data_IF_748579752810
#
_entry.id   IF_748579752810
#
_cell.length_a   1.000
_cell.length_b   1.000
_cell.length_c   1.000
_cell.angle_alpha   90.00
_cell.angle_beta   90.00
_cell.angle_gamma   90.00
#
_symmetry.space_group_name_H-M   'P 1'
#
loop_
_entity.id
_entity.type
_entity.pdbx_description
1 polymer ?
#
# COMPACT_ATOMS: atom_id res chain seq x y z
N UNK A 1 6.21 -22.91 -13.60
CA UNK A 1 5.30 -22.43 -12.24
C UNK A 1 4.09 -23.60 -12.31
N UNK A 2 3.66 -24.33 -11.18
CA UNK A 2 2.06 -25.01 -11.54
C UNK A 2 1.39 -23.50 -11.43
N UNK A 3 0.89 -23.21 -10.19
CA UNK A 3 0.06 -22.45 -9.82
C UNK A 3 0.26 -21.06 -9.25
N UNK A 4 -0.15 -19.89 -9.77
CA UNK A 4 -0.66 -18.20 -9.29
C UNK A 4 -2.04 -18.53 -9.08
N UNK A 5 -2.51 -18.12 -7.75
CA UNK A 5 -3.88 -17.54 -7.64
C UNK A 5 -3.94 -16.38 -6.67
N UNK A 6 -5.11 -15.83 -6.35
CA UNK A 6 -5.49 -14.99 -5.58
C UNK A 6 -6.35 -15.52 -4.42
N UNK A 7 -6.00 -15.89 -2.94
CA UNK A 7 -6.50 -16.52 -1.76
C UNK A 7 -7.00 -15.47 -0.90
N UNK A 8 -7.66 -15.79 -0.21
CA UNK A 8 -8.01 -15.04 0.88
C UNK A 8 -6.66 -16.05 1.88
N UNK A 9 -5.85 -15.18 2.26
CA UNK A 9 -4.82 -15.44 3.29
C UNK A 9 -5.19 -15.97 4.94
N UNK A 10 -6.78 -15.98 5.12
CA UNK A 10 -6.90 -16.55 6.24
C UNK A 10 -7.18 -18.16 6.33
N UNK A 11 -7.82 -17.89 4.98
CA UNK A 11 -9.25 -19.51 4.92
C UNK A 11 -8.13 -19.91 3.39
N UNK A 12 -7.11 -19.79 3.43
CA UNK A 12 -6.29 -20.11 2.08
C UNK A 12 -7.89 -20.43 1.15
N UNK A 13 -8.71 -19.88 0.69
CA UNK A 13 -10.09 -20.30 -0.36
C UNK A 13 -9.36 -19.16 -1.33
N UNK A 14 -9.76 -19.58 -2.61
CA UNK A 14 -9.98 -18.53 -4.23
C UNK A 14 -11.01 -17.73 -3.50
N UNK A 15 -10.42 -16.56 -4.15
CA UNK A 15 -11.27 -15.32 -3.73
C UNK A 15 -12.50 -14.81 -5.42
N UNK A 16 -13.08 -14.61 -5.01
CA UNK A 16 -14.18 -14.79 -5.90
C UNK A 16 -13.81 -13.99 -7.33
N UNK A 17 -13.77 -14.48 -8.65
CA UNK A 17 -13.26 -13.42 -10.11
C UNK A 17 -14.14 -12.56 -10.40
N UNK A 18 -14.33 -11.14 -9.18
CA UNK A 18 -15.49 -10.03 -9.49
C UNK A 18 -14.50 -8.96 -9.98
N UNK A 19 -13.28 -8.64 -9.84
CA UNK A 19 -12.54 -8.05 -10.19
C UNK A 19 -12.24 -6.93 -8.98
N UNK A 20 -13.03 -7.30 -8.07
CA UNK A 20 -13.50 -6.51 -6.45
C UNK A 20 -13.04 -7.25 -5.47
N UNK A 21 -12.96 -8.20 -5.16
CA UNK A 21 -12.54 -9.10 -4.07
C UNK A 21 -11.50 -9.28 -3.76
N UNK A 22 -10.77 -8.69 -3.14
CA UNK A 22 -9.21 -8.92 -3.07
C UNK A 22 -8.71 -9.96 -2.46
N UNK A 23 -7.85 -10.57 -2.47
CA UNK A 23 -6.82 -11.68 -1.35
C UNK A 23 -5.25 -11.68 -2.28
N UNK A 24 -4.42 -12.46 -1.44
CA UNK A 24 -2.81 -12.22 -1.53
C UNK A 24 -2.86 -12.76 -3.02
N UNK A 25 -1.92 -12.46 -3.67
CA UNK A 25 -1.30 -13.38 -5.01
C UNK A 25 -0.40 -14.35 -4.19
N UNK A 26 -0.58 -15.66 -4.35
CA UNK A 26 0.30 -16.73 -3.73
C UNK A 26 0.85 -17.41 -5.19
N UNK A 27 1.99 -18.25 -4.98
CA UNK A 27 2.50 -18.69 -5.97
C UNK A 27 2.68 -20.17 -5.19
N UNK A 28 2.96 -21.36 -6.48
CA UNK A 28 3.36 -22.98 -5.80
C UNK A 28 3.78 -23.32 -7.07
N UNK A 29 5.05 -23.57 -6.63
CA UNK A 29 6.08 -24.44 -8.12
C UNK A 29 7.22 -25.04 -8.19
N UNK A 30 7.81 -25.23 -8.75
CA UNK A 30 9.35 -25.36 -8.82
C UNK A 30 10.69 -23.88 -9.19
N UNK A 31 9.84 -23.30 -8.82
CA UNK A 31 10.70 -22.13 -9.17
C UNK A 31 10.33 -20.93 -8.32
N UNK A 32 9.16 -21.42 -6.78
CA UNK A 32 9.53 -20.71 -6.00
C UNK A 32 10.72 -20.82 -5.02
N UNK A 33 11.02 -19.81 -4.40
CA UNK A 33 12.53 -19.93 -3.57
C UNK A 33 12.40 -21.15 -2.67
N UNK A 34 12.91 -21.67 -1.97
CA UNK A 34 13.42 -22.90 -0.97
C UNK A 34 13.21 -21.88 0.26
N UNK A 35 13.43 -21.29 0.56
CA UNK A 35 12.94 -20.40 1.56
C UNK A 35 13.79 -18.99 1.83
N UNK A 36 14.24 -18.52 3.14
CA UNK A 36 15.12 -17.59 3.31
C UNK A 36 16.21 -17.63 4.29
N UNK A 37 17.34 -17.71 3.85
CA UNK A 37 19.00 -17.98 4.52
C UNK A 37 18.66 -17.47 5.67
N UNK A 38 18.57 -18.58 6.92
CA UNK A 38 19.33 -18.85 8.08
C UNK A 38 17.85 -18.47 8.87
N UNK A 39 16.81 -18.46 8.26
CA UNK A 39 15.38 -17.82 8.63
C UNK A 39 14.26 -19.02 8.31
N UNK A 40 14.49 -19.97 9.20
CA UNK A 40 13.14 -21.07 9.05
C UNK A 40 11.62 -20.53 9.54
N UNK A 41 11.58 -19.31 10.88
CA UNK A 41 10.59 -18.72 11.17
C UNK A 41 9.72 -18.28 9.96
N UNK A 42 10.58 -17.39 9.19
CA UNK A 42 10.20 -16.48 8.07
C UNK A 42 10.27 -17.41 7.06
N UNK A 43 10.63 -18.38 6.98
CA UNK A 43 10.79 -19.60 5.99
C UNK A 43 8.88 -20.33 6.14
N UNK A 44 8.82 -20.53 7.20
CA UNK A 44 7.63 -21.39 7.60
C UNK A 44 6.34 -20.21 7.19
N UNK A 45 6.38 -19.25 8.05
CA UNK A 45 5.21 -18.31 7.57
C UNK A 45 5.14 -17.59 6.01
N UNK A 46 6.10 -17.40 5.33
CA UNK A 46 6.12 -17.09 3.69
C UNK A 46 5.68 -18.61 3.30
N UNK A 47 5.74 -20.19 3.93
CA UNK A 47 5.28 -20.99 2.73
C UNK A 47 4.24 -21.50 3.64
N UNK A 48 3.19 -21.02 4.79
CA UNK A 48 1.93 -21.51 5.37
C UNK A 48 1.06 -21.68 4.38
N UNK A 49 0.10 -23.24 4.61
CA UNK A 49 -0.59 -23.87 3.63
C UNK A 49 -0.12 -24.13 2.72
N UNK A 50 1.01 -24.11 2.54
CA UNK A 50 1.89 -25.23 0.96
C UNK A 50 1.68 -23.72 -0.16
N UNK A 51 1.68 -22.66 -0.28
CA UNK A 51 1.69 -21.18 -1.27
C UNK A 51 3.12 -20.53 -0.29
N UNK A 52 3.57 -19.79 -1.72
CA UNK A 52 4.50 -18.86 -1.00
C UNK A 52 3.76 -17.37 -1.13
N UNK A 53 3.66 -17.26 0.14
CA UNK A 53 2.64 -15.50 0.31
C UNK A 53 3.56 -14.24 -0.45
N UNK A 54 2.88 -14.13 -1.29
CA UNK A 54 3.95 -12.84 -1.71
C UNK A 54 3.82 -11.41 -0.75
N UNK A 55 2.61 -11.57 -0.41
CA UNK A 55 2.63 -10.21 0.59
C UNK A 55 1.98 -8.68 -0.46
N UNK A 56 1.48 -9.21 -1.81
CA UNK A 56 0.71 -8.69 -2.79
C UNK A 56 -0.50 -8.60 -2.59
N UNK A 57 -1.38 -7.96 -2.82
CA UNK A 57 -2.93 -7.96 -2.45
C UNK A 57 -4.01 -7.89 -4.05
N UNK A 58 -4.32 -8.59 -4.61
CA UNK A 58 -4.97 -7.80 -5.94
C UNK A 58 -6.54 -8.48 -5.59
N UNK A 59 -7.15 -8.14 -7.08
CA UNK A 59 -8.48 -8.93 -7.56
C UNK A 59 -8.43 -9.66 -8.78
N UNK A 60 -8.85 -10.50 -8.61
CA UNK A 60 -9.22 -11.07 -10.32
C UNK A 60 -10.40 -11.10 -10.48
N UNK A 61 -9.98 -10.94 -12.46
CA UNK A 61 -11.15 -10.79 -13.28
C UNK A 61 -11.73 -11.89 -13.68
N UNK A 62 -13.03 -11.72 -14.24
CA UNK A 62 -13.37 -13.17 -14.75
C UNK A 62 -12.51 -13.85 -15.71
N UNK A 63 -11.93 -12.99 -16.91
CA UNK A 63 -11.11 -13.46 -17.66
C UNK A 63 -9.56 -14.26 -16.75
N UNK A 64 -9.61 -14.03 -16.05
CA UNK A 64 -8.33 -14.40 -15.27
C UNK A 64 -7.20 -13.01 -15.00
N UNK A 65 -7.73 -12.06 -15.37
CA UNK A 65 -6.37 -11.28 -15.62
C UNK A 65 -6.24 -10.94 -14.05
N UNK A 66 -5.06 -10.46 -13.58
CA UNK A 66 -5.09 -10.52 -12.30
C UNK A 66 -4.40 -8.73 -11.90
N UNK A 67 -5.02 -7.91 -11.27
CA UNK A 67 -4.68 -6.86 -10.87
C UNK A 67 -3.95 -6.36 -9.33
N UNK A 68 -2.57 -6.37 -9.47
CA UNK A 68 -2.30 -6.20 -7.88
C UNK A 68 -2.91 -4.44 -7.83
N UNK A 69 -3.36 -4.50 -6.45
CA UNK A 69 -4.39 -3.46 -5.85
C UNK A 69 -2.61 -2.61 -4.41
N UNK A 70 -2.07 -3.54 -3.70
CA UNK A 70 -1.50 -3.10 -2.70
C UNK A 70 -0.54 -4.44 -2.09
N UNK A 71 0.46 -3.57 -1.11
CA UNK A 71 0.81 -4.48 -0.53
C UNK A 71 -0.13 -4.75 0.90
N UNK A 72 0.04 -5.95 1.62
CA UNK A 72 -0.52 -6.13 2.58
C UNK A 72 -0.44 -5.19 4.01
N UNK A 73 0.81 -5.04 4.12
CA UNK A 73 1.37 -4.18 5.16
C UNK A 73 1.32 -2.58 4.53
N UNK A 74 1.00 -2.68 3.34
CA UNK A 74 0.66 -0.78 3.35
C UNK A 74 -0.96 -0.44 2.68
N UNK A 75 -1.89 -1.07 3.09
CA UNK A 75 -3.74 -1.38 3.26
C UNK A 75 -3.05 -0.39 4.23
N UNK A 76 -4.57 0.84 4.41
CA UNK A 76 -4.89 1.59 5.60
C UNK A 76 -5.89 0.78 5.53
N UNK A 77 -5.90 0.88 7.21
CA UNK A 77 -7.86 0.48 7.64
C UNK A 77 -8.28 1.66 8.23
N UNK A 78 -9.10 2.31 7.45
CA UNK A 78 -9.84 3.68 8.04
C UNK A 78 -11.25 3.15 8.20
N UNK A 79 -11.84 2.86 9.46
CA UNK A 79 -13.30 3.23 9.72
C UNK A 79 -13.54 1.82 9.63
N UNK A 80 -12.34 0.69 9.27
CA UNK A 80 -12.91 -0.49 9.15
C UNK A 80 -12.63 -0.96 7.04
N UNK A 81 -12.39 0.53 6.49
CA UNK A 81 -12.16 0.18 5.14
C UNK A 81 -10.93 0.16 5.13
N UNK A 82 -10.61 -0.73 3.72
CA UNK A 82 -9.71 -1.07 3.14
C UNK A 82 -9.11 0.47 1.96
N UNK A 83 -8.05 0.70 2.23
CA UNK A 83 -7.53 1.45 1.55
C UNK A 83 -6.40 1.62 1.23
N UNK A 84 -6.25 1.53 -0.34
CA UNK A 84 -4.71 1.31 -1.37
C UNK A 84 -4.14 2.39 -1.02
N UNK A 85 -2.80 2.70 -0.68
CA UNK A 85 -1.83 3.64 -0.49
C UNK A 85 -1.22 4.20 -2.12
N UNK A 86 -1.26 2.79 -2.53
CA UNK A 86 -0.98 3.09 -4.44
C UNK A 86 -2.29 4.02 -5.40
N UNK A 87 -3.11 3.35 -4.91
CA UNK A 87 -5.04 4.00 -5.56
C UNK A 87 -5.04 5.50 -5.24
N UNK A 88 -4.62 6.04 -3.71
CA UNK A 88 -4.35 7.33 -3.18
C UNK A 88 -3.15 8.08 -3.94
N UNK A 89 -1.54 7.19 -3.87
CA UNK A 89 -0.51 7.48 -4.92
C UNK A 89 -1.04 8.01 -6.15
N UNK A 90 -1.59 7.18 -6.95
CA UNK A 90 -1.56 7.45 -8.01
C UNK A 90 -2.69 8.65 -8.76
N UNK A 91 -3.45 9.27 -7.83
CA UNK A 91 -4.02 10.55 -7.80
C UNK A 91 -3.43 11.42 -7.76
N UNK A 92 -2.35 11.37 -6.45
CA UNK A 92 -1.41 12.45 -6.05
C UNK A 92 -0.31 13.04 -7.60
N UNK A 93 -0.20 11.45 -7.86
CA UNK A 93 0.75 11.91 -9.36
C UNK A 93 0.28 12.46 -10.47
N UNK A 94 -0.91 12.02 -10.48
CA UNK A 94 -1.88 13.39 -11.40
C UNK A 94 -2.22 14.68 -11.65
N UNK A 95 -1.52 15.30 -10.10
CA UNK A 95 -1.38 16.73 -9.83
C UNK A 95 0.11 17.63 -10.47
N UNK A 96 -0.32 18.40 -11.02
CA UNK A 96 1.13 19.54 -11.89
C UNK A 96 1.91 19.42 -11.43
N UNK A 97 2.24 19.62 -9.94
CA UNK A 97 3.17 19.97 -8.78
C UNK A 97 3.87 19.17 -8.54
N UNK A 98 3.27 17.71 -8.52
CA UNK A 98 3.86 16.61 -7.50
C UNK A 98 4.75 15.78 -8.50
N UNK A 99 6.32 15.29 -7.73
CA UNK A 99 7.28 14.85 -8.98
C UNK A 99 7.20 13.69 -8.00
N UNK A 100 7.11 13.44 -6.92
CA UNK A 100 7.26 12.16 -6.19
C UNK A 100 6.09 12.27 -5.08
N UNK A 101 5.29 11.30 -4.98
CA UNK A 101 4.50 10.48 -4.06
C UNK A 101 4.64 9.28 -3.27
N UNK A 102 3.84 9.44 -1.92
CA UNK A 102 3.96 7.88 -1.14
C UNK A 102 3.20 7.93 -0.13
N UNK A 103 2.21 7.29 0.03
CA UNK A 103 1.43 7.16 0.90
C UNK A 103 1.31 6.18 2.49
N UNK A 104 1.22 6.78 3.57
CA UNK A 104 1.35 5.58 4.41
C UNK A 104 -0.16 5.58 5.64
N UNK A 105 -0.01 4.35 6.39
CA UNK A 105 -0.91 4.48 7.52
C UNK A 105 -0.66 5.83 8.20
N UNK A 106 -1.48 6.49 9.29
CA UNK A 106 -0.69 6.96 10.19
C UNK A 106 -2.08 6.94 11.38
N UNK A 107 -1.85 7.02 12.28
CA UNK A 107 -2.77 6.60 13.69
C UNK A 107 -4.07 7.43 13.65
N UNK A 108 -4.95 7.41 14.23
CA UNK A 108 -6.14 8.17 14.15
C UNK A 108 -7.33 8.31 15.38
N UNK A 109 -7.02 8.91 16.07
CA UNK A 109 -8.15 8.30 17.45
C UNK A 109 -9.21 7.53 17.24
N UNK A 110 -10.51 8.27 15.60
CA UNK A 110 -11.37 8.36 15.69
C UNK A 110 -11.56 6.87 14.60
N UNK A 111 -10.41 6.51 13.62
CA UNK A 111 -10.86 6.19 12.31
C UNK A 111 -9.52 4.66 12.53
N UNK A 112 -9.00 4.75 13.71
CA UNK A 112 -7.55 3.96 13.65
C UNK A 112 -6.58 3.66 13.05
N UNK A 113 -6.74 4.60 11.69
CA UNK A 113 -5.94 4.69 10.94
C UNK A 113 -6.56 5.60 9.72
N UNK A 114 -6.15 6.60 9.18
CA UNK A 114 -5.68 7.55 8.19
C UNK A 114 -4.98 7.75 7.28
N UNK A 115 -4.98 7.90 5.50
CA UNK A 115 -4.16 8.26 4.67
C UNK A 115 -2.79 9.66 5.47
N UNK A 116 -1.88 9.50 5.18
CA UNK A 116 -0.91 10.58 5.13
C UNK A 116 0.21 10.17 3.98
N UNK A 117 0.19 11.29 3.58
CA UNK A 117 0.53 11.98 1.98
C UNK A 117 1.93 12.40 2.44
N UNK A 118 2.86 12.11 1.63
CA UNK A 118 4.59 12.42 1.37
C UNK A 118 4.71 13.05 0.22
N UNK A 119 4.98 14.47 0.02
CA UNK A 119 4.97 14.72 -1.63
C UNK A 119 6.76 15.51 -1.85
N UNK A 120 7.28 15.15 -2.94
CA UNK A 120 7.48 16.21 -3.57
C UNK A 120 7.56 16.87 -4.42
N UNK A 121 7.68 17.99 -4.81
CA UNK A 121 6.88 18.79 -5.32
C UNK A 121 8.07 19.78 -6.15
N UNK A 122 7.92 20.02 -7.39
CA UNK A 122 8.55 20.68 -8.62
C UNK A 122 8.90 22.08 -7.80
N UNK A 123 10.36 22.21 -8.12
CA UNK A 123 10.57 23.07 -7.76
C UNK A 123 10.06 24.71 -8.00
N UNK A 124 10.34 25.68 -6.80
CA UNK A 124 9.54 27.08 -7.75
C UNK A 124 7.98 26.90 -7.97
N UNK A 125 7.36 26.15 -7.87
CA UNK A 125 5.86 25.85 -7.61
C UNK A 125 5.63 25.67 -6.40
N UNK A 126 4.25 26.93 -5.81
CA UNK A 126 3.88 26.79 -4.67
C UNK A 126 2.56 26.25 -4.64
N UNK A 127 2.42 25.04 -3.59
CA UNK A 127 0.85 24.14 -3.65
C UNK A 127 0.84 24.56 -2.15
N UNK A 128 -0.09 24.31 -1.49
CA UNK A 128 -0.99 24.30 -0.73
C UNK A 128 -1.41 22.52 -0.24
N UNK A 129 -1.41 22.33 1.18
CA UNK A 129 -2.26 21.35 1.58
C UNK A 129 -3.64 21.25 1.24
N UNK A 130 -4.45 22.04 0.85
CA UNK A 130 -5.45 22.99 0.70
C UNK A 130 -5.50 22.35 -0.83
N UNK A 131 -4.45 22.53 -1.78
CA UNK A 131 -4.64 22.28 -3.08
C UNK A 131 -4.39 21.11 -3.01
N UNK A 132 -3.94 20.24 -2.89
CA UNK A 132 -3.71 18.76 -2.84
C UNK A 132 -4.77 17.77 -2.22
N UNK A 133 -5.64 17.98 -1.22
CA UNK A 133 -6.89 17.79 -0.96
C UNK A 133 -7.71 18.00 -1.14
N UNK A 134 -8.63 19.33 -1.86
CA UNK A 134 -8.77 19.37 -3.28
C UNK A 134 -9.13 18.74 -4.53
N UNK A 135 -7.67 18.42 -5.02
CA UNK A 135 -7.57 17.80 -6.06
C UNK A 135 -7.97 16.14 -5.59
N UNK A 136 -7.10 15.77 -4.56
CA UNK A 136 -7.57 14.21 -4.07
C UNK A 136 -9.13 14.10 -4.29
N UNK A 137 -10.32 15.46 -2.96
CA UNK A 137 -11.47 14.96 -3.54
C UNK A 137 -12.52 15.12 -4.46
N UNK A 138 -12.43 15.14 -5.67
CA UNK A 138 -12.43 15.73 -7.27
C UNK A 138 -12.30 13.71 -7.64
N UNK A 139 -11.06 13.07 -6.85
CA UNK A 139 -10.89 11.56 -8.05
C UNK A 139 -11.03 10.58 -6.98
N UNK A 140 -11.18 10.75 -5.37
CA UNK A 140 -11.42 9.54 -4.48
C UNK A 140 -12.76 9.61 -3.81
N UNK A 141 -13.29 8.74 -3.15
CA UNK A 141 -13.84 9.00 -1.67
C UNK A 141 -13.55 9.42 -0.89
N UNK A 142 -14.30 10.08 -0.14
CA UNK A 142 -13.84 10.50 1.38
C UNK A 142 -12.97 10.85 1.87
N UNK A 143 -13.44 8.99 2.38
CA UNK A 143 -12.71 8.27 3.29
C UNK A 143 -11.11 7.86 2.67
N UNK A 144 -11.09 7.91 1.71
CA UNK A 144 -9.68 7.70 1.02
C UNK A 144 -8.65 8.90 1.00
N UNK A 145 -9.44 10.16 0.92
CA UNK A 145 -8.17 11.51 0.94
C UNK A 145 -7.55 11.81 2.16
N UNK A 146 -6.54 12.07 1.97
CA UNK A 146 -5.16 12.16 2.84
C UNK A 146 -5.57 13.19 3.74
N UNK A 147 -5.62 13.00 4.64
CA UNK A 147 -5.81 13.90 6.02
C UNK A 147 -4.79 15.56 6.58
N UNK A 148 -3.73 13.99 6.29
CA UNK A 148 -2.53 14.94 6.28
C UNK A 148 -1.21 14.80 5.27
N UNK A 149 -0.37 16.67 4.95
CA UNK A 149 0.22 16.00 3.44
C UNK A 149 1.40 17.10 4.34
N UNK A 150 2.53 16.28 3.83
CA UNK A 150 4.00 16.61 4.44
C UNK A 150 4.91 16.52 3.11
N UNK A 151 5.29 17.89 3.57
CA UNK A 151 5.78 18.34 1.70
C UNK A 151 7.52 17.92 1.93
N UNK A 152 8.14 17.30 0.98
CA UNK A 152 9.26 17.45 1.70
C UNK A 152 10.25 16.35 0.95
N UNK A 153 12.07 16.21 0.91
CA UNK A 153 12.44 15.00 0.18
C UNK A 153 12.11 13.46 0.36
N UNK A 154 11.83 12.83 -0.35
CA UNK A 154 10.87 11.32 -0.15
C UNK A 154 12.80 10.19 -0.07
N UNK A 155 12.67 9.54 1.36
CA UNK A 155 13.48 8.33 1.40
C UNK A 155 13.68 7.85 0.52
N UNK A 156 14.91 7.52 -0.53
CA UNK A 156 14.90 6.44 -1.08
C UNK A 156 16.19 5.84 -1.00
N UNK A 157 15.72 4.53 -2.00
CA UNK A 157 16.79 3.34 -2.17
C UNK A 157 17.46 4.05 -2.87
N UNK A 158 18.96 3.19 -3.34
CA UNK A 158 20.19 3.65 -4.67
C UNK A 158 19.61 3.13 -5.81
N UNK A 159 18.61 2.20 -6.29
CA UNK A 159 17.70 2.38 -7.16
C UNK A 159 16.57 3.19 -7.40
N UNK A 160 16.15 4.15 -6.69
CA UNK A 160 15.24 5.41 -6.82
C UNK A 160 14.04 4.67 -5.94
N UNK A 161 13.93 3.48 -5.21
CA UNK A 161 12.23 3.16 -4.47
C UNK A 161 12.29 3.99 -3.58
N UNK A 162 11.35 4.66 -2.99
CA UNK A 162 10.80 5.10 -1.71
C UNK A 162 10.85 4.28 -0.63
N UNK A 163 11.30 4.52 0.09
CA UNK A 163 11.65 3.82 1.39
C UNK A 163 10.32 3.64 2.45
N UNK A 164 9.22 3.50 2.47
CA UNK A 164 8.07 3.86 2.83
C UNK A 164 8.18 3.64 4.63
N UNK A 165 8.74 2.47 4.80
CA UNK A 165 9.24 2.47 6.21
C UNK A 165 9.72 3.35 7.14
N UNK A 166 10.72 4.32 6.80
CA UNK A 166 11.28 5.06 6.40
C UNK A 166 10.06 6.41 7.17
N UNK A 167 9.31 6.75 6.27
CA UNK A 167 7.84 7.47 6.60
C UNK A 167 7.49 7.17 7.60
N UNK A 168 7.14 5.86 7.76
CA UNK A 168 6.06 5.18 9.03
C UNK A 168 7.05 5.73 10.31
N UNK A 169 8.07 5.48 10.29
CA UNK A 169 9.45 5.61 11.61
C UNK A 169 8.70 7.54 11.72
N UNK A 170 8.67 8.61 10.88
CA UNK A 170 8.41 9.94 10.98
C UNK A 170 6.96 10.18 11.56
N UNK A 171 5.50 9.19 10.83
CA UNK A 171 4.40 9.55 11.07
C UNK A 171 4.42 8.85 12.64
N UNK A 172 4.99 7.82 13.04
CA UNK A 172 4.67 7.45 14.65
C UNK A 172 5.43 8.29 15.75
N UNK A 173 6.60 9.10 15.26
CA UNK A 173 7.62 9.72 16.20
C UNK A 173 6.46 11.16 16.32
N UNK A 174 5.65 11.87 15.30
CA UNK A 174 5.21 12.79 15.80
C UNK A 174 3.72 12.59 16.36
N UNK A 175 3.22 11.23 16.04
CA UNK A 175 2.00 10.93 16.80
C UNK A 175 2.90 10.82 18.18
N UNK A 176 3.80 10.35 18.61
CA UNK A 176 4.06 10.19 20.18
C UNK A 176 4.58 11.76 20.63
N UNK A 177 4.36 12.58 20.55
CA UNK A 177 4.73 13.94 20.39
C UNK A 177 3.48 15.03 20.87
N UNK A 178 2.73 14.49 20.11
CA UNK A 178 0.93 14.93 20.48
C UNK A 178 0.79 14.38 21.44
N UNK A 179 0.87 13.63 22.03
CA UNK A 179 -0.21 13.16 23.49
C UNK A 179 1.05 13.93 24.33
#
# INVERSE_FOLDING_TARGET
QRDVRVLDPQTMQPVPQDGETMGEIMFRGNITMKGYLKNPAATEEAFRGGWFHSGDLAVQYPDGYIKIKDRSKDIIISGGENISSIEVEDVLYRHPAVIAAAVVAMPDEKWGETPCAFLEVKAGVHVTQEDIIAHCKQHLAGFKVPRHIVFGELPKTSTGKIQKFELRKQVGAAAAIAV
#
